data_IF_922171034140
#
_entry.id   IF_922171034140
#
_cell.length_a   1.000
_cell.length_b   1.000
_cell.length_c   1.000
_cell.angle_alpha   90.00
_cell.angle_beta   90.00
_cell.angle_gamma   90.00
#
_symmetry.space_group_name_H-M   'P 1'
#
loop_
_entity.id
_entity.type
_entity.pdbx_description
1 polymer ?
#
# COMPACT_ATOMS: atom_id res chain seq x y z
N UNK A 1 11.73 -15.02 -5.67
CA UNK A 1 10.80 -15.44 -4.14
C UNK A 1 10.29 -13.73 -3.93
N UNK A 2 8.88 -14.09 -3.20
CA UNK A 2 8.11 -13.12 -3.11
C UNK A 2 8.22 -12.29 -1.70
N UNK A 3 8.77 -11.05 -1.71
CA UNK A 3 9.49 -10.58 -0.53
C UNK A 3 8.26 -10.43 0.63
N UNK A 4 8.21 -11.01 1.76
CA UNK A 4 6.84 -10.72 2.66
C UNK A 4 7.22 -9.74 3.67
N UNK A 5 6.09 -9.00 4.01
CA UNK A 5 6.01 -8.25 5.15
C UNK A 5 5.28 -7.48 6.38
N UNK A 6 5.70 -7.17 6.90
CA UNK A 6 4.58 -7.19 8.39
C UNK A 6 3.78 -5.81 8.45
N UNK A 7 2.88 -5.61 8.36
CA UNK A 7 1.87 -3.97 8.46
C UNK A 7 1.71 -4.59 10.08
N UNK A 8 2.34 -3.79 11.12
CA UNK A 8 1.92 -3.65 12.33
C UNK A 8 0.91 -2.55 12.41
N UNK A 9 0.01 -2.16 12.86
CA UNK A 9 -1.31 -1.43 12.99
C UNK A 9 -2.18 -1.33 14.43
N UNK A 10 -2.23 -0.14 14.84
CA UNK A 10 -3.30 -0.12 16.09
C UNK A 10 -4.46 -0.91 15.80
N UNK A 11 -5.02 -1.75 14.79
CA UNK A 11 -6.07 -2.68 15.05
C UNK A 11 -5.71 -3.86 14.49
N UNK A 12 -4.22 -4.58 15.04
CA UNK A 12 -3.97 -5.72 14.58
C UNK A 12 -1.99 -5.58 13.97
N UNK A 13 -2.53 -7.19 13.38
CA UNK A 13 -1.25 -7.36 12.25
C UNK A 13 -1.36 -7.51 10.87
N UNK A 14 -1.11 -6.71 9.30
CA UNK A 14 -1.62 -7.99 8.68
C UNK A 14 -0.48 -8.35 8.16
N UNK A 15 0.00 -9.45 6.95
CA UNK A 15 1.30 -9.95 6.49
C UNK A 15 0.68 -9.66 4.99
N UNK A 16 1.48 -8.99 4.21
CA UNK A 16 1.44 -9.17 2.81
C UNK A 16 2.82 -9.65 2.09
N UNK A 17 2.44 -10.04 1.00
CA UNK A 17 3.63 -10.42 0.04
C UNK A 17 3.49 -9.77 -1.18
N UNK A 18 4.63 -9.13 -1.30
CA UNK A 18 4.81 -8.07 -2.57
C UNK A 18 5.10 -8.70 -3.32
N UNK A 19 5.39 -8.26 -5.02
CA UNK A 19 5.05 -8.32 -6.42
C UNK A 19 6.17 -8.03 -6.97
N UNK A 20 7.53 -8.87 -6.16
CA UNK A 20 8.90 -8.42 -6.57
C UNK A 20 9.54 -8.76 -8.07
N UNK A 21 8.99 -9.73 -8.77
CA UNK A 21 9.59 -9.92 -10.75
C UNK A 21 8.16 -9.02 -11.04
N UNK A 22 7.30 -8.68 -10.71
CA UNK A 22 5.93 -8.26 -11.43
C UNK A 22 5.79 -6.79 -11.36
N UNK A 23 6.34 -6.40 -10.41
CA UNK A 23 6.73 -4.39 -10.25
C UNK A 23 7.62 -3.96 -9.39
N UNK A 24 8.77 -4.46 -10.53
CA UNK A 24 10.41 -4.32 -9.26
C UNK A 24 10.35 -2.68 -8.98
N UNK A 25 10.43 -1.69 -9.71
CA UNK A 25 10.27 -0.32 -9.50
C UNK A 25 9.70 0.06 -8.08
N UNK A 26 8.41 -0.75 -8.66
CA UNK A 26 7.73 -0.08 -7.22
C UNK A 26 8.09 -1.04 -5.59
N UNK A 27 8.26 -2.12 -6.50
CA UNK A 27 8.30 -3.12 -4.54
C UNK A 27 9.87 -2.40 -4.23
N UNK A 28 10.99 -2.29 -5.08
CA UNK A 28 11.84 -1.80 -4.63
C UNK A 28 11.89 -0.65 -3.87
N UNK A 29 11.18 0.39 -4.48
CA UNK A 29 10.82 1.74 -3.51
C UNK A 29 10.18 1.41 -2.19
N UNK A 30 9.13 0.77 -1.80
CA UNK A 30 8.62 0.30 -0.55
C UNK A 30 9.64 -0.31 0.13
N UNK A 31 10.03 -1.41 0.02
CA UNK A 31 11.50 -1.81 0.49
C UNK A 31 12.49 -0.92 0.64
N UNK A 32 12.71 -0.27 0.17
CA UNK A 32 13.48 0.86 0.62
C UNK A 32 13.08 1.75 1.92
N UNK A 33 11.88 2.14 1.23
CA UNK A 33 11.25 2.93 2.36
C UNK A 33 10.77 2.28 3.70
N UNK A 34 10.65 1.00 3.99
CA UNK A 34 10.50 -0.09 4.80
C UNK A 34 12.45 -0.10 6.09
N UNK A 35 13.15 -0.23 4.98
CA UNK A 35 14.39 -0.44 5.86
C UNK A 35 14.63 1.27 6.24
N UNK A 36 14.00 2.52 5.55
CA UNK A 36 14.25 3.20 6.86
C UNK A 36 13.64 4.03 7.24
N UNK A 37 12.59 2.52 7.91
CA UNK A 37 11.17 2.84 8.84
C UNK A 37 10.51 4.70 8.41
N UNK A 38 10.59 4.82 7.09
CA UNK A 38 9.81 5.57 6.88
C UNK A 38 8.35 5.58 7.41
N UNK A 39 7.75 4.53 7.12
CA UNK A 39 6.57 4.24 7.01
C UNK A 39 5.65 4.37 9.14
N UNK A 40 6.90 4.24 9.84
CA UNK A 40 6.79 3.93 11.31
C UNK A 40 6.15 5.24 11.84
N UNK A 41 5.16 5.35 12.79
CA UNK A 41 4.41 6.11 13.03
C UNK A 41 3.13 7.22 12.46
N UNK A 42 3.26 6.75 10.93
CA UNK A 42 2.23 7.41 9.96
C UNK A 42 1.35 6.74 10.30
N UNK A 43 0.19 6.95 9.32
CA UNK A 43 -1.64 6.52 9.08
C UNK A 43 -2.17 6.45 8.25
N UNK A 44 -3.49 5.65 8.75
CA UNK A 44 -4.27 5.61 7.61
C UNK A 44 -4.91 6.97 7.96
N UNK A 45 -4.62 8.24 6.73
CA UNK A 45 -5.31 9.13 6.96
C UNK A 45 -6.57 9.46 5.98
N UNK A 46 -6.67 8.37 5.01
CA UNK A 46 -8.24 7.91 4.26
C UNK A 46 -8.39 6.60 4.40
N UNK A 47 -9.74 6.77 5.09
CA UNK A 47 -10.54 5.05 4.87
C UNK A 47 -12.06 5.66 4.86
N UNK A 48 -11.90 4.45 3.64
CA UNK A 48 -13.32 5.11 3.05
C UNK A 48 -13.72 3.00 2.79
N UNK A 49 -14.83 3.21 3.55
CA UNK A 49 -15.59 2.13 3.76
C UNK A 49 -15.72 1.12 2.15
N UNK A 50 -15.80 -0.10 1.88
CA UNK A 50 -16.11 -0.57 0.96
C UNK A 50 -15.27 -0.52 -0.39
N UNK A 51 -14.11 0.49 0.04
CA UNK A 51 -13.22 1.19 -1.33
C UNK A 51 -11.47 0.60 -0.74
N UNK A 52 -11.08 1.38 0.06
CA UNK A 52 -9.38 1.55 0.41
C UNK A 52 -9.71 2.10 1.69
N UNK A 53 -8.45 1.64 2.51
CA UNK A 53 -7.54 2.29 4.16
C UNK A 53 -6.17 2.65 2.80
N UNK A 54 -6.06 4.06 3.08
CA UNK A 54 -4.64 4.60 2.27
C UNK A 54 -3.82 5.29 3.38
N UNK A 55 -2.53 5.36 3.53
CA UNK A 55 -1.77 5.28 4.53
C UNK A 55 -0.75 5.71 3.93
N UNK A 56 0.24 6.37 4.02
CA UNK A 56 1.70 6.10 3.98
C UNK A 56 2.59 7.83 3.79
N UNK A 57 1.63 8.59 4.39
CA UNK A 57 1.91 10.17 3.73
C UNK A 57 2.17 10.62 5.12
N UNK A 58 3.71 11.19 4.88
CA UNK A 58 4.57 12.04 6.09
C UNK A 58 3.98 12.86 6.74
N UNK A 59 2.95 13.72 6.04
CA UNK A 59 2.16 14.74 6.11
C UNK A 59 0.75 14.45 7.19
N UNK A 60 0.50 13.19 7.15
CA UNK A 60 -0.70 12.33 7.58
C UNK A 60 -1.84 13.05 6.87
N UNK A 61 -2.03 13.64 5.61
CA UNK A 61 -2.68 14.26 5.33
C UNK A 61 -3.67 13.93 3.54
N UNK A 62 -2.05 13.64 3.11
CA UNK A 62 -2.14 13.11 1.26
C UNK A 62 -1.31 14.08 0.31
N UNK A 63 -0.83 14.97 1.53
CA UNK A 63 -0.35 15.93 0.51
C UNK A 63 1.29 15.53 0.58
N UNK A 64 1.88 14.82 1.32
CA UNK A 64 3.45 14.68 1.46
C UNK A 64 3.76 13.34 0.66
N UNK A 65 5.07 13.01 0.82
CA UNK A 65 5.91 12.06 -0.50
C UNK A 65 7.47 11.80 0.28
N UNK A 66 8.18 10.78 -0.40
CA UNK A 66 9.03 11.00 0.41
C UNK A 66 10.34 11.86 -1.01
N UNK A 67 9.70 12.55 -1.35
CA UNK A 67 10.74 13.92 -1.90
C UNK A 67 11.34 13.51 -3.36
N UNK A 68 10.43 12.36 -3.48
CA UNK A 68 10.54 11.99 -5.35
C UNK A 68 9.43 11.07 -5.55
N UNK A 69 9.66 10.66 -7.03
CA UNK A 69 8.52 10.43 -7.80
C UNK A 69 8.56 8.77 -8.37
N UNK A 70 8.01 7.86 -8.54
CA UNK A 70 8.44 6.71 -9.19
C UNK A 70 7.58 6.50 -10.23
N UNK A 71 7.90 5.31 -11.08
CA UNK A 71 7.00 5.13 -12.55
C UNK A 71 6.22 4.59 -12.20
N UNK A 72 5.19 4.48 -12.67
CA UNK A 72 3.91 3.30 -13.19
C UNK A 72 4.17 1.91 -13.41
N UNK A 73 3.92 1.16 -12.90
CA UNK A 73 3.81 -0.76 -13.76
C UNK A 73 2.75 -1.54 -13.97
N UNK A 74 1.49 -0.41 -14.20
CA UNK A 74 0.17 -1.01 -14.70
C UNK A 74 0.08 -1.75 -15.79
N UNK A 75 1.02 -2.01 -16.32
CA UNK A 75 0.98 -3.24 -17.46
C UNK A 75 1.42 -4.27 -17.27
N UNK A 76 2.44 -4.72 -16.03
CA UNK A 76 3.02 -5.91 -15.40
C UNK A 76 1.83 -6.64 -15.13
N UNK A 77 2.58 -8.15 -14.83
CA UNK A 77 1.26 -8.86 -14.47
C UNK A 77 0.59 -8.62 -13.07
N UNK A 78 -0.70 -9.20 -12.35
CA UNK A 78 -1.01 -8.98 -11.49
C UNK A 78 -1.82 -7.63 -11.16
N UNK A 79 -2.32 -6.91 -11.85
CA UNK A 79 -2.66 -5.61 -11.90
C UNK A 79 -3.92 -5.36 -12.02
N UNK A 80 -4.41 -6.42 -10.91
CA UNK A 80 -5.85 -6.00 -10.28
C UNK A 80 -6.17 -6.01 -9.04
N UNK A 81 -7.07 -5.42 -8.82
CA UNK A 81 -7.34 -4.27 -7.03
C UNK A 81 -8.37 -5.35 -6.58
N UNK A 82 -8.21 -6.32 -6.29
CA UNK A 82 -9.17 -7.09 -5.39
C UNK A 82 -8.80 -7.00 -4.13
N UNK A 83 -9.37 -7.68 -3.37
CA UNK A 83 -9.68 -7.47 -1.49
C UNK A 83 -8.19 -7.60 -1.44
N UNK A 84 -7.42 -7.01 -0.94
CA UNK A 84 -6.48 -7.28 0.33
C UNK A 84 -5.07 -6.74 -0.45
N UNK A 85 -5.41 -6.26 -1.89
CA UNK A 85 -4.35 -5.83 -2.84
C UNK A 85 -3.67 -4.43 -2.21
N UNK A 86 -2.46 -4.10 -2.20
CA UNK A 86 -1.56 -3.58 -2.06
C UNK A 86 -1.51 -2.46 -3.40
N UNK A 87 -1.96 -1.40 -3.55
CA UNK A 87 -2.04 -0.56 -5.04
C UNK A 87 -1.27 0.82 -4.33
N UNK A 88 -0.25 1.65 -5.25
CA UNK A 88 0.26 3.20 -5.04
C UNK A 88 -0.67 3.98 -5.27
N UNK A 89 -0.94 4.79 -4.39
CA UNK A 89 -1.84 6.42 -4.12
C UNK A 89 -0.66 7.23 -5.04
N UNK A 90 -1.61 7.79 -6.11
CA UNK A 90 -0.72 9.09 -6.76
C UNK A 90 -1.85 10.08 -7.42
N UNK A 91 -1.05 11.19 -7.82
CA UNK A 91 -2.04 12.33 -8.31
C UNK A 91 -2.20 12.58 -9.57
N UNK A 92 -1.97 11.65 -10.61
CA UNK A 92 -1.41 10.87 -11.93
C UNK A 92 -0.25 10.05 -12.04
N UNK A 93 0.18 9.84 -13.58
CA UNK A 93 0.96 9.33 -14.36
C UNK A 93 2.14 9.54 -13.60
N UNK A 94 2.93 8.20 -13.21
CA UNK A 94 4.25 8.39 -12.51
C UNK A 94 4.67 9.61 -11.50
N UNK A 95 3.62 9.62 -10.68
CA UNK A 95 3.56 10.78 -9.50
C UNK A 95 3.51 10.14 -8.24
N UNK A 96 3.37 8.21 -8.41
CA UNK A 96 3.89 7.45 -6.68
C UNK A 96 4.98 8.01 -5.91
N UNK A 97 5.08 7.90 -4.90
CA UNK A 97 6.20 7.77 -3.91
C UNK A 97 6.03 6.75 -3.18
N UNK A 98 5.49 7.35 -1.69
CA UNK A 98 5.12 6.95 -0.20
C UNK A 98 3.69 6.60 -0.32
N UNK A 99 2.83 6.68 -0.59
CA UNK A 99 1.78 6.63 0.00
C UNK A 99 0.62 5.29 -0.86
N UNK A 100 0.11 4.91 -0.59
CA UNK A 100 -0.27 3.18 -1.05
C UNK A 100 -1.69 3.04 -0.14
N UNK A 101 -2.61 2.36 -0.85
CA UNK A 101 -3.59 1.87 0.00
C UNK A 101 -3.74 0.32 -0.20
N UNK A 102 -4.69 0.33 0.33
CA UNK A 102 -4.96 -1.55 0.48
C UNK A 102 -6.41 -1.62 0.58
N UNK A 103 -7.02 -2.58 -0.86
CA UNK A 103 -8.61 -2.56 -1.04
C UNK A 103 -9.02 -3.04 -0.22
N UNK A 104 -10.37 -2.89 -0.20
CA UNK A 104 -11.80 -3.71 0.71
C UNK A 104 -12.34 -4.46 -0.29
N UNK A 105 -12.57 -4.30 -1.53
CA UNK A 105 -13.11 -5.68 -2.13
C UNK A 105 -12.91 -4.99 -3.56
N UNK A 106 -13.23 -6.24 -4.78
CA UNK A 106 -12.95 -5.43 -6.42
C UNK A 106 -13.90 -4.95 -6.63
N UNK A 107 -15.08 -4.76 -5.54
CA UNK A 107 -16.45 -4.30 -6.58
C UNK A 107 -16.30 -2.90 -6.39
N UNK A 108 -16.10 -2.17 -4.97
CA UNK A 108 -15.41 -0.61 -5.26
C UNK A 108 -14.56 -0.20 -5.96
N UNK A 109 -13.58 -0.55 -6.74
CA UNK A 109 -12.04 -1.03 -7.07
C UNK A 109 -11.34 -0.87 -8.25
N UNK A 110 -12.01 -1.95 -9.09
CA UNK A 110 -12.20 -2.40 -10.27
C UNK A 110 -11.75 -1.36 -11.14
N UNK A 111 -12.57 -0.37 -11.15
CA UNK A 111 -11.76 0.74 -11.98
C UNK A 111 -10.47 1.17 -11.84
N UNK A 112 -9.74 1.47 -10.53
CA UNK A 112 -8.74 1.56 -10.85
C UNK A 112 -7.44 0.84 -11.58
N UNK A 113 -8.10 -0.29 -12.26
CA UNK A 113 -6.84 -1.41 -13.13
C UNK A 113 -6.61 -0.17 -14.18
N UNK A 114 -5.00 -0.12 -14.15
CA UNK A 114 -4.85 0.40 -15.69
C UNK A 114 -4.33 1.60 -15.28
N UNK A 115 -4.47 2.13 -13.84
CA UNK A 115 -4.37 3.79 -13.59
C UNK A 115 -3.53 3.53 -12.33
N UNK A 116 -3.57 2.75 -11.64
CA UNK A 116 -2.78 2.48 -9.95
C UNK A 116 -1.94 1.08 -10.32
N UNK A 117 -0.69 1.33 -9.47
CA UNK A 117 0.38 0.09 -9.85
C UNK A 117 0.03 -0.69 -8.43
N UNK A 118 -0.32 -2.06 -8.44
CA UNK A 118 -0.95 -3.35 -7.49
C UNK A 118 0.80 -3.82 -7.51
N UNK A 119 1.01 -3.49 -6.14
CA UNK A 119 2.52 -4.04 -5.77
C UNK A 119 2.57 -5.05 -4.52
N UNK A 120 2.01 -5.42 -4.13
CA UNK A 120 1.30 -6.89 -3.26
C UNK A 120 0.16 -7.23 -2.72
N UNK A 121 -0.39 -8.20 -2.13
CA UNK A 121 -1.30 -8.58 -1.28
C UNK A 121 -1.21 -8.97 -0.37
N UNK A 122 -2.38 -8.51 0.50
CA UNK A 122 -2.21 -9.09 1.96
C UNK A 122 -2.65 -10.69 2.31
N UNK A 123 -1.49 -11.34 2.67
CA UNK A 123 -1.92 -12.93 2.82
C UNK A 123 -2.42 -13.62 4.13
N UNK A 124 -2.22 -12.54 5.48
CA UNK A 124 -2.99 -12.76 6.73
C UNK A 124 -3.65 -11.44 7.25
N UNK A 125 -4.79 -11.44 8.09
CA UNK A 125 -5.10 -10.79 8.86
C UNK A 125 -6.32 -9.52 7.49
N UNK A 126 -6.57 -10.23 6.79
CA UNK A 126 -7.71 -9.65 6.46
C UNK A 126 -8.64 -8.56 7.10
N UNK A 127 -9.11 -9.41 7.99
CA UNK A 127 -10.30 -8.62 9.47
C UNK A 127 -9.47 -7.26 9.46
N UNK A 128 -8.34 -7.47 9.46
CA UNK A 128 -7.51 -5.98 9.84
C UNK A 128 -8.11 -4.86 8.93
N UNK A 129 -8.12 -4.89 7.95
CA UNK A 129 -8.72 -4.36 6.69
C UNK A 129 -10.25 -3.44 7.28
N UNK A 130 -10.85 -4.49 8.04
CA UNK A 130 -12.43 -3.88 8.06
C UNK A 130 -12.74 -3.18 9.23
N UNK A 131 -11.18 -3.26 10.15
CA UNK A 131 -10.95 -3.18 11.62
C UNK A 131 -10.63 -1.45 11.26
N UNK A 132 -9.70 -0.91 10.22
CA UNK A 132 -9.11 0.17 10.58
C UNK A 132 -9.92 1.19 10.10
N UNK A 133 -9.57 2.63 11.11
CA UNK A 133 -10.80 3.65 11.21
C UNK A 133 -9.71 5.06 10.66
N UNK A 134 -10.25 5.99 10.28
CA UNK A 134 -9.39 7.05 9.80
C UNK A 134 -8.40 7.54 10.93
N UNK A 135 -7.44 7.65 10.67
CA UNK A 135 -5.94 8.31 11.34
C UNK A 135 -5.40 7.42 12.39
N UNK A 136 -5.97 6.10 12.54
CA UNK A 136 -5.25 5.25 13.05
C UNK A 136 -3.75 4.83 12.40
N UNK A 137 -3.40 4.13 13.57
CA UNK A 137 -1.87 4.62 13.92
C UNK A 137 -1.23 3.33 12.83
N UNK A 138 -0.06 3.49 11.77
CA UNK A 138 0.57 2.32 11.55
C UNK A 138 1.94 2.34 12.08
N UNK A 139 1.76 1.27 13.16
CA UNK A 139 3.09 1.09 14.16
C UNK A 139 4.42 1.28 13.59
N UNK A 140 4.34 -0.06 12.44
CA UNK A 140 5.73 -0.53 12.16
C UNK A 140 5.35 -1.31 10.38
N UNK A 141 6.42 -0.74 9.73
CA UNK A 141 6.39 -1.80 8.50
C UNK A 141 8.11 -2.48 8.23
N UNK A 142 8.05 -3.71 8.62
CA UNK A 142 9.22 -4.55 8.29
C UNK A 142 8.83 -5.58 7.57
N UNK A 143 10.28 -6.14 6.93
CA UNK A 143 10.65 -7.19 6.56
C UNK A 143 10.94 -8.79 6.63
N UNK A 144 9.84 -9.49 6.67
CA UNK A 144 10.33 -10.83 7.55
C UNK A 144 10.93 -11.77 6.62
N UNK A 145 10.77 -11.54 5.66
CA UNK A 145 10.63 -12.78 4.72
C UNK A 145 12.02 -11.97 2.64
#
# INVERSE_FOLDING_TARGET
MATKVKIDTAKGVMIAELYDNETPITVNNFKSLIQKKFYDGLNFHRVLPNFVIQGGCPNKNGTGGPGYTIQCEVSAPKQFHDRGVLSMAHAGRNTGGSQFFICHGRAGTAHLDGNHTCLGKVIEGLDVIDAIRPMDTINSISIIE
#
